data_IF_093216627174
#
_entry.id   IF_093216627174
#
_cell.length_a   1.000
_cell.length_b   1.000
_cell.length_c   1.000
_cell.angle_alpha   90.00
_cell.angle_beta   90.00
_cell.angle_gamma   90.00
#
_symmetry.space_group_name_H-M   'P 1'
#
loop_
_entity.id
_entity.type
_entity.pdbx_description
1 polymer ?
#
# COMPACT_ATOMS: atom_id res chain seq x y z
N UNK A 1 6.56 -9.01 -15.06
CA UNK A 1 6.46 -7.98 -14.35
C UNK A 1 5.25 -8.73 -13.11
N UNK A 2 5.10 -7.83 -11.61
CA UNK A 2 4.56 -8.47 -10.24
C UNK A 2 3.58 -7.33 -9.99
N UNK A 3 2.71 -7.40 -9.87
CA UNK A 3 1.18 -6.82 -9.11
C UNK A 3 0.75 -7.20 -7.95
N UNK A 4 1.36 -6.44 -7.03
CA UNK A 4 1.27 -5.90 -5.82
C UNK A 4 0.14 -5.53 -5.03
N UNK A 5 -1.23 -6.16 -4.43
CA UNK A 5 -2.64 -5.21 -4.63
C UNK A 5 -2.51 -5.43 -2.52
N UNK A 6 -2.56 -4.26 -2.11
CA UNK A 6 -3.49 -4.45 -0.65
C UNK A 6 -4.23 -4.06 -0.43
N UNK A 7 -5.14 -4.29 0.64
CA UNK A 7 -6.12 -3.53 1.32
C UNK A 7 -6.46 -3.57 2.44
N UNK A 8 -7.12 -2.64 3.45
CA UNK A 8 -7.09 -2.40 4.63
C UNK A 8 -8.19 -1.70 4.98
N UNK A 9 -8.72 -2.16 6.49
CA UNK A 9 -9.73 -1.71 7.12
C UNK A 9 -8.86 -0.76 8.11
N UNK A 10 -9.80 0.27 8.24
CA UNK A 10 -8.69 1.46 9.07
C UNK A 10 -9.60 1.54 10.67
N UNK A 11 -9.13 2.45 11.56
CA UNK A 11 -9.88 2.21 13.09
C UNK A 11 -10.32 3.94 12.86
N UNK A 12 -9.96 4.77 11.90
CA UNK A 12 -10.64 5.99 11.27
C UNK A 12 -10.21 6.61 9.96
N UNK A 13 -10.76 7.70 9.83
CA UNK A 13 -10.84 8.12 8.38
C UNK A 13 -9.71 8.92 8.02
N UNK A 14 -9.29 9.47 9.29
CA UNK A 14 -8.17 11.09 9.35
C UNK A 14 -6.59 10.04 9.50
N UNK A 15 -6.88 9.01 9.96
CA UNK A 15 -5.42 8.22 10.09
C UNK A 15 -5.19 7.74 8.75
N UNK A 16 -6.23 7.15 8.25
CA UNK A 16 -6.27 6.69 6.55
C UNK A 16 -5.50 7.33 5.71
N UNK A 17 -6.20 9.00 6.06
CA UNK A 17 -5.67 9.40 4.77
C UNK A 17 -4.49 10.02 4.81
N UNK A 18 -4.07 10.33 6.38
CA UNK A 18 -2.25 10.70 6.47
C UNK A 18 -1.48 9.22 6.05
N UNK A 19 -1.94 8.11 6.05
CA UNK A 19 -1.36 6.64 5.95
C UNK A 19 -0.98 6.56 4.15
N UNK A 20 -2.55 7.01 3.72
CA UNK A 20 -2.22 6.93 1.95
C UNK A 20 -1.60 8.14 1.20
N UNK A 21 -1.33 9.10 2.08
CA UNK A 21 -0.44 10.33 1.22
C UNK A 21 0.99 9.90 1.35
N UNK A 22 1.29 9.10 2.55
CA UNK A 22 2.66 8.57 3.18
C UNK A 22 3.26 7.50 2.00
N UNK A 23 2.17 6.73 1.71
CA UNK A 23 2.50 5.80 0.51
C UNK A 23 2.46 6.18 -1.06
N UNK A 24 1.67 7.17 -1.30
CA UNK A 24 1.64 7.80 -2.52
C UNK A 24 3.36 8.93 -2.65
N UNK A 25 3.71 8.94 -1.82
CA UNK A 25 5.08 9.80 -1.60
C UNK A 25 6.32 8.89 -2.19
N UNK A 26 5.96 7.64 -1.87
CA UNK A 26 7.11 6.38 -2.13
C UNK A 26 7.48 6.09 -3.37
N UNK A 27 6.53 6.86 -4.38
CA UNK A 27 6.20 6.31 -6.06
C UNK A 27 7.57 7.30 -6.34
N UNK A 28 8.31 8.45 -5.52
CA UNK A 28 9.41 9.51 -6.52
C UNK A 28 10.04 9.09 -5.74
N UNK A 29 10.23 8.48 -4.46
CA UNK A 29 11.48 8.09 -3.47
C UNK A 29 12.02 6.66 -3.89
N UNK A 30 11.05 5.74 -4.19
CA UNK A 30 11.65 4.34 -4.21
C UNK A 30 11.94 3.58 -5.89
N UNK A 31 12.61 3.93 -6.38
CA UNK A 31 13.06 3.39 -7.97
C UNK A 31 12.59 2.26 -8.21
N UNK A 32 12.74 1.20 -7.32
CA UNK A 32 11.74 -0.12 -7.91
C UNK A 32 10.74 0.03 -8.28
N UNK A 33 9.64 0.99 -8.10
CA UNK A 33 8.11 0.94 -8.10
C UNK A 33 7.88 1.65 -9.28
N UNK A 34 7.33 0.57 -10.53
CA UNK A 34 7.00 1.26 -11.78
C UNK A 34 5.54 1.69 -11.77
N UNK A 35 5.03 1.32 -10.76
CA UNK A 35 3.83 1.56 -11.01
C UNK A 35 2.91 2.20 -9.33
N UNK A 36 2.29 2.78 -9.06
CA UNK A 36 1.61 2.70 -7.97
C UNK A 36 0.14 3.58 -7.96
N UNK A 37 -0.98 3.30 -7.18
CA UNK A 37 -2.18 3.62 -7.56
C UNK A 37 -2.63 3.69 -6.17
N UNK A 38 -3.18 4.33 -5.06
CA UNK A 38 -4.16 4.17 -3.68
C UNK A 38 -5.69 4.64 -4.15
N UNK A 39 -6.39 3.96 -3.77
CA UNK A 39 -8.11 4.42 -3.16
C UNK A 39 -8.72 4.26 -2.91
N UNK A 40 -9.57 4.79 -2.39
CA UNK A 40 -10.56 5.08 -1.31
C UNK A 40 -11.94 4.33 -1.45
N UNK A 41 -12.49 3.47 -0.71
CA UNK A 41 -13.72 3.07 -0.71
C UNK A 41 -14.99 3.78 -0.87
N UNK A 42 -15.62 3.99 -2.05
CA UNK A 42 -16.74 4.52 -1.46
C UNK A 42 -18.15 3.94 -1.68
N UNK A 43 -18.48 2.86 -1.44
CA UNK A 43 -18.86 1.81 -1.33
C UNK A 43 -19.63 1.16 0.38
N UNK A 44 -20.50 2.00 0.86
CA UNK A 44 -20.71 1.31 2.80
C UNK A 44 -21.10 0.36 2.60
N UNK A 45 -21.74 -0.63 1.66
CA UNK A 45 -21.51 -1.83 2.08
C UNK A 45 -20.25 -2.85 1.87
N UNK A 46 -19.15 -2.61 1.41
CA UNK A 46 -17.87 -3.14 1.48
C UNK A 46 -17.40 -3.16 2.91
N UNK A 47 -16.59 -4.20 2.96
CA UNK A 47 -15.86 -4.09 4.36
C UNK A 47 -14.66 -3.00 4.24
N UNK A 48 -13.85 -3.30 3.38
CA UNK A 48 -12.44 -2.60 3.06
C UNK A 48 -12.41 -1.12 3.30
N UNK A 49 -11.72 -0.01 3.58
CA UNK A 49 -11.65 0.84 3.46
C UNK A 49 -10.61 1.66 2.41
N UNK A 50 -9.48 0.89 2.04
CA UNK A 50 -8.65 1.28 1.00
C UNK A 50 -7.77 0.35 0.40
N UNK A 51 -7.44 0.82 -0.70
CA UNK A 51 -6.68 -0.08 -1.91
C UNK A 51 -5.34 0.63 -2.38
N UNK A 52 -4.16 -0.38 -2.41
CA UNK A 52 -3.20 -0.30 -3.09
C UNK A 52 -3.00 -1.49 -4.18
N UNK A 53 -2.85 -0.60 -5.19
CA UNK A 53 -2.43 -1.34 -6.23
C UNK A 53 -0.23 -0.95 -7.09
N UNK A 54 0.31 -1.68 -7.03
CA UNK A 54 1.31 -1.35 -7.10
C UNK A 54 2.36 -2.54 -8.44
N UNK A 55 3.05 -1.90 -8.80
CA UNK A 55 3.37 -3.20 -9.94
C UNK A 55 5.53 -2.75 -9.72
N UNK A 56 5.78 -3.86 -9.74
CA UNK A 56 7.52 -3.97 -9.98
C UNK A 56 7.84 -5.22 -11.06
N UNK A 57 8.87 -4.48 -11.52
CA UNK A 57 9.52 -5.81 -12.44
C UNK A 57 9.79 -7.36 -12.01
N UNK A 58 10.28 -7.42 -10.97
CA UNK A 58 10.69 -8.68 -10.13
C UNK A 58 10.13 -8.98 -8.60
N UNK A 59 10.05 -10.24 -8.04
CA UNK A 59 9.83 -10.17 -6.80
C UNK A 59 10.80 -9.63 -5.78
N UNK A 60 11.97 -9.62 -6.55
CA UNK A 60 13.62 -9.28 -5.76
C UNK A 60 13.16 -7.65 -5.73
N UNK A 61 12.63 -6.96 -6.54
CA UNK A 61 12.07 -5.21 -6.34
C UNK A 61 11.07 -5.14 -5.85
N UNK A 62 10.55 -6.05 -5.73
CA UNK A 62 8.91 -6.15 -4.24
C UNK A 62 9.48 -6.35 -3.27
N UNK A 63 10.65 -6.95 -2.77
CA UNK A 63 11.23 -7.50 -1.58
C UNK A 63 11.99 -5.89 -1.27
N UNK A 64 12.68 -5.78 -2.12
CA UNK A 64 13.62 -4.38 -2.40
C UNK A 64 12.44 -3.09 -1.47
N UNK A 65 11.58 -2.88 -1.98
CA UNK A 65 10.45 -1.89 -1.78
C UNK A 65 10.05 -2.33 -0.65
N UNK A 66 9.57 -3.62 0.10
CA UNK A 66 9.24 -3.56 1.20
C UNK A 66 9.81 -3.50 2.70
N UNK A 67 11.32 -3.43 2.34
CA UNK A 67 12.73 -3.75 2.82
C UNK A 67 13.37 -2.04 3.08
N UNK A 68 13.21 -1.43 1.88
CA UNK A 68 13.28 0.19 2.31
C UNK A 68 13.05 0.75 3.36
N UNK A 69 13.85 1.72 3.80
CA UNK A 69 13.39 2.61 5.29
C UNK A 69 12.62 3.52 5.29
N UNK A 70 12.29 4.32 4.02
CA UNK A 70 11.11 4.81 3.57
C UNK A 70 9.34 4.04 3.66
N UNK A 71 9.44 3.17 3.23
CA UNK A 71 8.62 2.11 3.26
C UNK A 71 8.43 1.35 4.68
N UNK A 72 9.45 1.41 5.68
CA UNK A 72 9.28 0.66 6.27
C UNK A 72 8.76 1.46 7.54
N UNK A 73 8.94 3.00 7.76
CA UNK A 73 8.28 3.81 7.93
C UNK A 73 6.51 4.25 8.03
N UNK A 74 6.46 4.07 6.90
CA UNK A 74 4.92 4.04 6.18
C UNK A 74 4.49 3.02 6.95
N UNK A 75 4.86 1.66 6.80
CA UNK A 75 4.45 0.23 7.20
C UNK A 75 3.82 0.46 8.82
N UNK A 76 5.34 1.25 9.51
CA UNK A 76 4.83 1.21 11.15
C UNK A 76 3.20 2.43 11.31
N UNK A 77 3.46 2.95 10.73
CA UNK A 77 2.40 3.61 11.08
C UNK A 77 1.35 3.22 10.29
N UNK A 78 0.56 2.26 9.66
CA UNK A 78 -0.04 1.72 8.99
C UNK A 78 -0.61 0.33 10.17
N UNK A 79 0.82 -0.22 10.80
CA UNK A 79 0.42 -0.88 12.00
C UNK A 79 -0.26 -0.31 13.46
N UNK A 80 -0.25 0.69 13.28
CA UNK A 80 -0.83 1.39 14.75
C UNK A 80 -2.78 1.39 14.37
N UNK A 81 -2.68 1.72 12.87
CA UNK A 81 -4.12 2.27 13.02
C UNK A 81 -5.14 1.69 12.01
N UNK A 82 -4.55 0.43 11.36
CA UNK A 82 -5.37 -1.01 11.22
C UNK A 82 -5.86 -1.41 11.60
N UNK A 83 -7.17 -2.35 11.56
CA UNK A 83 -7.83 -3.47 12.01
C UNK A 83 -7.10 -4.56 11.15
N UNK A 84 -7.36 -4.60 9.68
CA UNK A 84 -7.31 -5.75 8.75
C UNK A 84 -6.47 -5.29 7.79
N UNK A 85 -5.65 -6.18 7.46
CA UNK A 85 -4.79 -6.22 6.13
C UNK A 85 -5.26 -7.38 5.56
N UNK A 86 -5.65 -7.29 4.05
CA UNK A 86 -5.05 -8.69 2.65
C UNK A 86 -4.40 -8.32 1.70
N UNK A 87 -3.01 -9.02 0.95
CA UNK A 87 -2.39 -9.01 0.32
C UNK A 87 -2.46 -10.30 -0.86
N UNK A 88 -2.46 -9.78 -2.01
CA UNK A 88 -2.22 -10.54 -3.54
C UNK A 88 -1.24 -10.08 -3.92
N UNK A 89 -0.62 -11.27 -4.51
CA UNK A 89 1.19 -10.47 -5.55
C UNK A 89 0.84 -12.23 -6.62
N UNK A 90 0.97 -11.59 -7.72
CA UNK A 90 0.70 -11.95 -8.81
C UNK A 90 1.47 -11.47 -10.11
N UNK A 91 1.98 -12.48 -11.02
CA UNK A 91 2.28 -12.13 -12.29
C UNK A 91 1.15 -11.78 -13.43
N UNK A 92 1.89 -10.75 -14.62
CA UNK A 92 0.77 -10.40 -15.69
C UNK A 92 1.64 -9.71 -16.51
#
# INVERSE_FOLDING_TARGET
MIKHIVMWKFKGARHMKKFLEGLNSLKNIIPEIKYMETGININPKNDYDAILISEFETMEDLEKYKNNPEHLKVSALCKQIRIDRQAIDYEF
#
